data_IF_236841906806
#
_entry.id   IF_236841906806
#
_cell.length_a   1.000
_cell.length_b   1.000
_cell.length_c   1.000
_cell.angle_alpha   90.00
_cell.angle_beta   90.00
_cell.angle_gamma   90.00
#
_symmetry.space_group_name_H-M   'P 1'
#
loop_
_entity.id
_entity.type
_entity.pdbx_description
1 polymer ?
#
# COMPACT_ATOMS: atom_id res chain seq x y z
N UNK A 1 0.38 -10.98 14.27
CA UNK A 1 0.54 -9.93 12.70
C UNK A 1 1.25 -8.91 12.82
N UNK A 2 1.13 -8.97 11.56
CA UNK A 2 2.48 -7.65 11.21
C UNK A 2 1.46 -6.60 10.44
N UNK A 3 2.65 -5.32 10.47
CA UNK A 3 2.25 -4.06 9.62
C UNK A 3 2.68 -4.14 7.97
N UNK A 4 2.29 -3.72 7.03
CA UNK A 4 3.09 -3.39 5.48
C UNK A 4 2.95 -1.94 6.31
N UNK A 5 4.05 -1.13 6.03
CA UNK A 5 3.65 0.03 5.75
C UNK A 5 4.57 0.60 4.38
N UNK A 6 4.09 1.36 3.77
CA UNK A 6 4.27 2.09 2.18
C UNK A 6 4.10 3.39 2.15
N UNK A 7 5.12 3.91 1.65
CA UNK A 7 5.47 5.33 1.53
C UNK A 7 5.74 5.75 -0.16
N UNK A 8 4.65 6.40 -0.73
CA UNK A 8 5.01 6.70 -2.31
C UNK A 8 3.96 8.19 -2.47
N UNK A 9 4.64 8.75 -3.75
CA UNK A 9 3.65 9.95 -3.54
C UNK A 9 2.83 9.71 -5.01
N UNK A 10 2.02 9.94 -5.09
CA UNK A 10 0.79 9.60 -6.22
C UNK A 10 0.83 10.88 -7.31
N UNK A 11 0.47 10.71 -8.68
CA UNK A 11 -0.17 12.08 -9.42
C UNK A 11 -0.91 12.90 -9.00
N UNK A 12 -1.87 12.57 -8.31
CA UNK A 12 -3.58 12.87 -7.93
C UNK A 12 -3.69 11.88 -7.21
N UNK A 13 -4.34 12.01 -5.58
CA UNK A 13 -5.05 11.23 -4.90
C UNK A 13 -5.93 10.87 -4.93
N UNK A 14 -7.02 11.15 -5.44
CA UNK A 14 -8.60 11.20 -5.90
C UNK A 14 -8.49 10.16 -6.83
N UNK A 15 -7.27 9.70 -7.54
CA UNK A 15 -7.16 8.88 -8.52
C UNK A 15 -6.68 7.64 -8.39
N UNK A 16 -5.47 8.18 -7.16
CA UNK A 16 -4.82 6.86 -6.90
C UNK A 16 -5.85 5.82 -5.54
N UNK A 17 -6.80 6.84 -4.80
CA UNK A 17 -7.88 6.45 -3.94
C UNK A 17 -8.22 5.32 -5.02
N UNK A 18 -8.56 5.81 -5.64
CA UNK A 18 -10.04 4.93 -6.54
C UNK A 18 -9.30 3.39 -7.27
N UNK A 19 -8.04 3.37 -7.51
CA UNK A 19 -7.17 2.69 -7.53
C UNK A 19 -6.96 1.28 -6.28
N UNK A 20 -6.76 2.03 -5.44
CA UNK A 20 -6.07 1.40 -4.43
C UNK A 20 -7.67 0.88 -3.90
N UNK A 21 -8.59 1.59 -3.38
CA UNK A 21 -9.90 0.70 -2.71
C UNK A 21 -10.54 -0.43 -3.62
N UNK A 22 -10.32 -0.15 -5.46
CA UNK A 22 -10.67 -1.22 -6.21
C UNK A 22 -9.70 -2.74 -6.38
N UNK A 23 -8.22 -2.58 -5.37
CA UNK A 23 -7.38 -3.93 -5.32
C UNK A 23 -7.67 -4.15 -4.03
N UNK A 24 -8.34 -3.67 -3.04
CA UNK A 24 -8.81 -4.55 -1.56
C UNK A 24 -9.04 -5.89 -1.68
N UNK A 25 -9.76 -6.22 -2.78
CA UNK A 25 -10.08 -7.83 -2.47
C UNK A 25 -8.94 -8.57 -2.98
N UNK A 26 -7.96 -8.42 -4.09
CA UNK A 26 -6.41 -8.80 -4.12
C UNK A 26 -5.62 -8.64 -2.79
N UNK A 27 -5.40 -7.66 -2.50
CA UNK A 27 -5.26 -7.45 -0.91
C UNK A 27 -5.37 -8.79 0.06
N UNK A 28 -6.16 -8.70 0.22
CA UNK A 28 -7.35 -9.58 1.38
C UNK A 28 -7.16 -10.80 0.90
N UNK A 29 -6.92 -11.34 -0.41
CA UNK A 29 -6.60 -12.94 -0.68
C UNK A 29 -5.50 -12.87 -0.70
N UNK A 30 -4.59 -12.31 -0.59
CA UNK A 30 -3.46 -12.50 -0.59
C UNK A 30 -2.88 -12.67 0.90
N UNK A 31 -3.71 -12.31 1.81
CA UNK A 31 -3.32 -12.32 3.23
C UNK A 31 -3.64 -10.68 4.36
N UNK A 32 -4.21 -9.66 3.57
CA UNK A 32 -4.17 -8.82 4.29
C UNK A 32 -5.50 -9.02 5.27
N UNK A 33 -5.34 -7.85 6.27
CA UNK A 33 -7.13 -8.50 7.09
C UNK A 33 -7.89 -7.78 6.77
N UNK A 34 -7.60 -6.76 6.17
CA UNK A 34 -8.80 -5.62 5.44
C UNK A 34 -8.34 -4.43 7.09
N UNK A 35 -7.81 -4.49 8.29
CA UNK A 35 -7.21 -3.49 8.89
C UNK A 35 -6.17 -2.42 8.03
N UNK A 36 -6.48 -1.12 8.12
CA UNK A 36 -5.41 -0.10 7.54
C UNK A 36 -6.04 0.98 7.93
N UNK A 37 -4.99 1.78 7.68
CA UNK A 37 -5.00 3.65 7.60
C UNK A 37 -4.59 4.14 6.43
N UNK A 38 -5.03 4.99 5.99
CA UNK A 38 -4.35 5.70 4.72
C UNK A 38 -3.75 7.08 5.71
N UNK A 39 -2.96 7.75 5.68
CA UNK A 39 -2.66 9.00 5.83
C UNK A 39 -2.30 9.96 4.56
N UNK A 40 -2.38 11.14 4.68
CA UNK A 40 -2.06 12.28 3.33
C UNK A 40 -0.71 13.05 4.19
N UNK A 41 0.33 13.29 3.51
CA UNK A 41 1.49 14.17 4.21
C UNK A 41 0.57 15.84 4.70
N UNK A 42 0.13 16.58 5.43
CA UNK A 42 -0.15 17.66 5.73
C UNK A 42 0.04 18.48 4.85
N UNK A 43 1.23 18.69 4.21
CA UNK A 43 2.05 19.57 3.22
C UNK A 43 1.59 19.52 1.86
N UNK A 44 1.97 18.04 1.74
CA UNK A 44 2.05 17.54 0.58
C UNK A 44 0.86 16.05 0.43
N UNK A 45 -0.49 16.78 -0.09
CA UNK A 45 -1.57 15.66 0.20
C UNK A 45 -1.58 14.37 -1.07
N UNK A 46 -0.45 14.31 -2.01
CA UNK A 46 -0.42 13.71 -3.14
C UNK A 46 0.76 12.30 -2.55
N UNK A 47 1.69 12.98 -0.88
CA UNK A 47 2.51 11.72 -0.39
C UNK A 47 1.72 11.31 0.49
N UNK A 48 1.86 9.91 0.08
CA UNK A 48 0.64 9.13 1.00
C UNK A 48 1.72 8.12 1.99
N UNK A 49 1.23 7.58 2.95
CA UNK A 49 1.70 6.79 4.00
C UNK A 49 0.74 6.01 4.00
N UNK A 50 0.86 4.48 3.91
CA UNK A 50 -0.16 3.47 4.09
C UNK A 50 0.17 2.24 5.08
N UNK A 51 -0.49 2.10 5.92
CA UNK A 51 -0.40 0.33 7.23
C UNK A 51 -1.99 -0.68 6.66
N UNK A 52 -1.20 -1.25 6.72
CA UNK A 52 -1.79 -2.52 6.23
C UNK A 52 -1.37 -3.44 7.16
N UNK A 53 -2.19 -4.05 7.89
CA UNK A 53 -2.09 -5.10 8.93
C UNK A 53 -2.11 -6.16 8.32
N UNK A 54 -1.12 -7.61 8.27
CA UNK A 54 -1.36 -8.61 7.61
C UNK A 54 -1.15 -9.61 7.88
N UNK A 55 -1.38 -11.25 8.05
CA UNK A 55 -1.78 -12.20 8.90
C UNK A 55 -0.12 -12.50 9.05
N UNK A 56 0.95 -12.46 8.17
CA UNK A 56 2.12 -12.91 8.47
C UNK A 56 3.08 -12.24 7.62
N UNK A 57 4.45 -12.12 7.99
CA UNK A 57 5.36 -11.39 6.68
C UNK A 57 5.74 -11.93 5.68
N UNK A 58 5.29 -13.68 5.61
CA UNK A 58 5.94 -13.69 4.40
C UNK A 58 4.70 -13.68 3.22
N UNK A 59 3.19 -13.92 3.65
CA UNK A 59 2.57 -13.28 3.05
C UNK A 59 2.18 -11.70 2.06
N UNK A 60 2.64 -10.98 3.36
CA UNK A 60 3.44 -9.16 3.06
C UNK A 60 4.48 -9.11 2.31
N UNK A 61 5.43 -10.20 2.45
CA UNK A 61 6.59 -10.11 1.55
C UNK A 61 5.96 -10.43 -0.12
N UNK A 62 5.57 -11.44 -0.15
CA UNK A 62 4.88 -12.02 -1.15
C UNK A 62 4.03 -10.96 -2.20
N UNK A 63 3.63 -10.08 -1.70
CA UNK A 63 2.37 -9.22 -1.93
C UNK A 63 3.43 -8.14 -2.37
N UNK A 64 4.30 -7.24 -1.42
CA UNK A 64 4.95 -6.35 -2.18
C UNK A 64 5.81 -6.56 -2.79
N UNK A 65 6.13 -7.93 -3.15
CA UNK A 65 7.23 -8.32 -4.38
C UNK A 65 6.54 -8.68 -5.68
N UNK A 66 5.17 -8.71 -5.74
CA UNK A 66 4.90 -9.32 -6.88
C UNK A 66 4.89 -7.88 -7.99
N UNK A 67 5.29 -8.62 -9.62
CA UNK A 67 5.59 -7.31 -10.44
C UNK A 67 3.86 -6.98 -10.75
N UNK A 68 2.84 -8.09 -10.53
CA UNK A 68 1.32 -7.17 -10.57
C UNK A 68 1.01 -6.24 -9.31
N UNK A 69 1.78 -6.19 -8.92
CA UNK A 69 1.18 -4.76 -7.94
C UNK A 69 2.19 -3.58 -8.32
N UNK A 70 3.54 -3.94 -8.94
CA UNK A 70 4.09 -2.76 -9.79
C UNK A 70 3.32 -1.82 -10.56
N UNK A 71 2.80 -2.53 -11.51
CA UNK A 71 1.84 -2.36 -12.76
C UNK A 71 0.56 -1.67 -12.35
N UNK A 72 -0.25 -2.32 -11.30
CA UNK A 72 -1.62 -1.89 -10.41
C UNK A 72 -1.02 -0.60 -9.63
N UNK A 73 0.44 -0.07 -8.91
CA UNK A 73 0.66 1.18 -8.73
C UNK A 73 0.71 2.38 -9.82
N UNK A 74 1.33 1.42 -11.19
CA UNK A 74 1.71 2.71 -11.91
C UNK A 74 0.16 2.91 -12.55
N UNK A 75 -0.32 2.82 -12.91
CA UNK A 75 -1.69 2.28 -13.43
C UNK A 75 -3.03 3.70 -12.34
N UNK A 76 -2.44 3.53 -11.30
CA UNK A 76 -2.91 4.74 -10.02
C UNK A 76 -2.02 5.64 -10.09
N UNK A 77 -0.55 6.22 -10.81
CA UNK A 77 -0.16 7.37 -11.16
C UNK A 77 0.81 7.27 -9.89
N UNK A 78 1.30 5.97 -9.51
CA UNK A 78 2.44 6.25 -8.08
C UNK A 78 3.87 6.52 -9.23
N UNK A 79 4.63 7.80 -8.39
CA UNK A 79 5.54 8.38 -9.34
C UNK A 79 6.81 7.92 -7.98
N UNK A 80 7.73 7.62 -8.90
CA UNK A 80 8.71 7.21 -8.48
C UNK A 80 8.72 5.44 -7.58
N UNK A 81 10.15 5.41 -7.05
CA UNK A 81 9.92 3.97 -6.26
C UNK A 81 9.40 4.24 -5.26
N UNK A 82 8.05 3.43 -4.39
CA UNK A 82 7.86 3.39 -3.24
C UNK A 82 8.68 2.86 -2.00
N UNK A 83 8.50 3.26 -0.78
CA UNK A 83 9.22 3.00 0.23
C UNK A 83 8.47 1.84 0.78
N UNK A 84 9.00 0.52 1.22
CA UNK A 84 8.25 -0.63 1.90
C UNK A 84 9.02 -0.44 3.35
N UNK A 85 8.10 -0.65 4.32
CA UNK A 85 8.87 -1.91 5.49
C UNK A 85 7.91 -2.42 6.06
N UNK A 86 8.23 -3.46 6.41
CA UNK A 86 7.23 -4.66 7.49
C UNK A 86 7.60 -4.53 8.91
N UNK A 87 6.93 -4.06 10.17
CA UNK A 87 6.87 -3.60 11.15
C UNK A 87 5.75 -4.41 12.06
N UNK A 88 6.10 -4.29 13.10
CA UNK A 88 5.28 -5.44 14.46
C UNK A 88 5.57 -3.69 15.51
N UNK A 89 4.26 -3.87 16.17
CA UNK A 89 3.78 -3.27 17.51
C UNK A 89 4.85 -3.84 18.22
N UNK A 90 6.23 -2.83 18.71
CA UNK A 90 7.24 -3.22 19.87
C UNK A 90 6.98 -3.41 21.84
#
# INVERSE_FOLDING_TARGET
MIYLNVRHTAADYAKWRVGFDAHETARRAAGATGVQQVYRDVENPNAITIMMEWENAEKARKFAQDPALREVMEKAGVIGAPEVRFINIA
#
